data_IF_678765641166
#
_entry.id   IF_678765641166
#
_cell.length_a   1.000
_cell.length_b   1.000
_cell.length_c   1.000
_cell.angle_alpha   90.00
_cell.angle_beta   90.00
_cell.angle_gamma   90.00
#
_symmetry.space_group_name_H-M   'P 1'
#
loop_
_entity.id
_entity.type
_entity.pdbx_description
1 polymer ?
#
# COMPACT_ATOMS: atom_id res chain seq x y z
N UNK A 1 -20.06 -10.57 52.81
CA UNK A 1 -20.52 -10.27 51.83
C UNK A 1 -20.97 -11.41 50.68
N UNK A 2 -21.64 -12.11 51.23
CA UNK A 2 -22.18 -13.58 50.63
C UNK A 2 -22.80 -13.12 49.39
N UNK A 3 -22.16 -12.89 47.74
CA UNK A 3 -22.43 -12.36 46.59
C UNK A 3 -23.80 -13.46 46.22
N UNK A 4 -24.76 -13.40 45.91
CA UNK A 4 -26.00 -14.28 45.64
C UNK A 4 -25.59 -14.61 44.00
N UNK A 5 -25.58 -16.35 44.05
CA UNK A 5 -25.19 -16.72 42.92
C UNK A 5 -26.07 -15.94 40.89
N UNK A 6 -27.29 -15.40 41.45
CA UNK A 6 -27.84 -14.77 40.51
C UNK A 6 -26.76 -13.53 40.11
N UNK A 7 -26.20 -12.85 40.61
CA UNK A 7 -25.50 -12.00 40.68
C UNK A 7 -24.38 -11.98 40.03
N UNK A 8 -23.50 -13.30 40.26
CA UNK A 8 -22.51 -13.49 39.87
C UNK A 8 -22.88 -13.96 38.12
N UNK A 9 -23.81 -14.83 38.31
CA UNK A 9 -24.36 -15.21 36.71
C UNK A 9 -24.88 -13.95 35.69
N UNK A 10 -25.21 -12.78 36.11
CA UNK A 10 -25.41 -11.24 35.47
C UNK A 10 -24.13 -10.38 35.08
N UNK A 11 -23.44 -10.61 36.21
CA UNK A 11 -21.83 -10.21 35.67
C UNK A 11 -20.86 -11.06 34.45
N UNK A 12 -21.00 -11.90 34.57
CA UNK A 12 -20.37 -13.17 33.69
C UNK A 12 -21.20 -12.85 32.57
N UNK A 13 -22.70 -12.75 32.34
CA UNK A 13 -23.63 -12.42 31.05
C UNK A 13 -23.38 -11.03 30.45
N UNK A 14 -23.05 -9.75 31.20
CA UNK A 14 -22.22 -8.76 30.79
C UNK A 14 -20.88 -8.78 30.54
N UNK A 15 -20.09 -9.61 31.02
CA UNK A 15 -18.80 -10.09 30.61
C UNK A 15 -18.74 -10.51 29.12
N UNK A 16 -19.56 -11.69 29.30
CA UNK A 16 -19.33 -12.38 27.66
C UNK A 16 -20.41 -11.27 26.64
N UNK A 17 -21.33 -10.43 26.38
CA UNK A 17 -21.55 -9.80 25.71
C UNK A 17 -21.03 -8.64 25.50
N UNK A 18 -20.35 -7.98 26.63
CA UNK A 18 -18.88 -7.08 26.54
C UNK A 18 -18.16 -7.61 25.45
N UNK A 19 -17.43 -8.91 25.78
CA UNK A 19 -16.77 -9.68 24.86
C UNK A 19 -17.12 -9.77 23.41
N UNK A 20 -18.36 -10.12 23.14
CA UNK A 20 -18.77 -10.46 22.12
C UNK A 20 -18.84 -9.07 21.13
N UNK A 21 -19.18 -8.30 22.07
CA UNK A 21 -19.46 -6.68 21.04
C UNK A 21 -18.12 -6.57 20.92
N UNK A 22 -16.87 -6.52 21.59
CA UNK A 22 -15.71 -5.91 21.89
C UNK A 22 -15.23 -6.92 20.54
N UNK A 23 -15.20 -8.29 20.54
CA UNK A 23 -15.03 -8.88 18.96
C UNK A 23 -15.23 -8.71 18.26
N UNK A 24 -16.16 -8.85 18.16
CA UNK A 24 -16.96 -7.80 16.49
C UNK A 24 -16.43 -6.69 16.03
N UNK A 25 -16.54 -5.77 17.08
CA UNK A 25 -15.63 -4.43 16.19
C UNK A 25 -14.07 -4.94 16.13
N UNK A 26 -13.41 -6.04 17.04
CA UNK A 26 -12.15 -5.78 16.66
C UNK A 26 -11.60 -6.19 15.32
N UNK A 27 -12.63 -7.72 14.90
CA UNK A 27 -12.85 -8.22 13.77
C UNK A 27 -13.41 -7.75 12.97
N UNK A 28 -14.22 -6.44 12.52
CA UNK A 28 -14.84 -5.36 11.65
C UNK A 28 -13.75 -4.81 11.29
N UNK A 29 -12.55 -3.89 12.34
CA UNK A 29 -11.69 -3.04 12.38
C UNK A 29 -10.88 -3.50 11.58
N UNK A 30 -10.62 -4.70 11.13
CA UNK A 30 -8.93 -5.45 10.71
C UNK A 30 -9.37 -5.07 9.20
N UNK A 31 -10.03 -4.87 8.59
CA UNK A 31 -10.72 -4.60 7.24
C UNK A 31 -10.41 -3.04 6.75
N UNK A 32 -10.74 -2.08 7.91
CA UNK A 32 -10.39 -0.99 7.96
C UNK A 32 -9.34 -0.33 7.78
N UNK A 33 -8.19 -1.30 8.56
CA UNK A 33 -6.62 -1.00 8.71
C UNK A 33 -5.96 -1.44 7.73
N UNK A 34 -6.70 -2.24 6.60
CA UNK A 34 -5.53 -2.64 5.51
C UNK A 34 -5.56 -1.66 4.59
N UNK A 35 -4.47 -0.29 4.88
CA UNK A 35 -4.30 0.39 4.70
C UNK A 35 -3.45 -0.19 2.92
N UNK A 36 -3.12 1.12 1.86
CA UNK A 36 -2.91 1.23 0.92
C UNK A 36 -1.37 -0.06 0.74
N UNK A 37 -1.71 -0.83 -0.53
CA UNK A 37 -0.48 -1.97 -0.93
C UNK A 37 -0.19 -1.50 -2.16
N UNK A 38 1.36 -1.09 -1.95
CA UNK A 38 1.92 -0.88 -3.02
C UNK A 38 3.21 -1.90 -3.52
N UNK A 39 3.05 -2.12 -4.91
CA UNK A 39 4.13 -3.36 -5.14
C UNK A 39 4.90 -3.30 -6.34
N UNK A 40 6.11 -2.46 -6.84
CA UNK A 40 6.55 -2.44 -7.83
C UNK A 40 7.27 -3.88 -8.41
N UNK A 41 6.77 -4.19 -9.65
CA UNK A 41 7.16 -5.80 -10.23
C UNK A 41 8.17 -5.60 -11.04
N UNK A 42 7.79 -4.29 -12.14
CA UNK A 42 9.23 -3.93 -12.80
C UNK A 42 9.72 -2.42 -13.07
N UNK A 43 10.84 -1.92 -13.44
CA UNK A 43 11.65 -2.17 -13.12
C UNK A 43 12.35 -3.02 -11.69
N UNK A 44 13.26 -3.65 -11.20
CA UNK A 44 14.29 -3.59 -9.78
C UNK A 44 14.32 -2.89 -9.12
N UNK A 45 14.25 -2.30 -8.26
CA UNK A 45 14.88 -1.63 -7.32
C UNK A 45 16.61 -1.34 -7.30
N UNK A 46 17.30 -0.24 -7.71
CA UNK A 46 18.71 -0.46 -8.23
C UNK A 46 19.14 -0.90 -9.51
N UNK A 47 18.10 -0.92 -10.18
CA UNK A 47 18.47 -1.51 -11.62
C UNK A 47 19.01 -0.35 -12.44
N UNK A 48 20.08 -0.99 -13.03
CA UNK A 48 20.96 -0.21 -14.52
C UNK A 48 19.70 -0.18 -15.56
N UNK A 49 20.09 0.76 -16.81
CA UNK A 49 19.52 0.31 -17.75
C UNK A 49 20.05 1.50 -18.90
N UNK A 50 20.62 1.08 -20.16
CA UNK A 50 20.93 1.94 -21.33
C UNK A 50 19.58 2.55 -21.79
N UNK A 51 18.53 2.18 -21.60
CA UNK A 51 17.77 3.35 -22.28
C UNK A 51 16.75 4.58 -21.18
N UNK A 52 16.88 5.60 -21.80
CA UNK A 52 16.03 6.84 -21.07
C UNK A 52 15.15 7.18 -21.21
N UNK A 53 14.59 5.90 -21.21
CA UNK A 53 12.96 5.74 -21.78
C UNK A 53 12.64 4.12 -21.21
N UNK A 54 11.71 4.20 -19.28
CA UNK A 54 11.93 2.35 -19.26
C UNK A 54 9.92 2.59 -18.80
N UNK A 55 9.67 1.01 -18.78
CA UNK A 55 8.12 0.95 -18.75
C UNK A 55 8.54 0.90 -16.91
N UNK A 56 7.77 1.36 -15.90
CA UNK A 56 7.43 1.21 -15.05
C UNK A 56 5.85 0.15 -14.82
N UNK A 57 5.55 -0.61 -13.96
CA UNK A 57 4.44 -1.89 -13.76
C UNK A 57 4.80 -2.10 -12.19
N UNK A 58 3.44 -2.90 -12.10
CA UNK A 58 3.10 -3.15 -10.55
C UNK A 58 1.98 -3.02 -10.32
N UNK A 59 1.26 -3.50 -8.93
CA UNK A 59 -0.11 -2.92 -8.31
C UNK A 59 -0.25 -2.60 -7.84
N UNK A 60 -1.44 -1.69 -7.43
CA UNK A 60 -1.65 -1.20 -6.27
C UNK A 60 -2.99 -1.52 -5.89
N UNK A 61 -3.54 -2.04 -4.30
CA UNK A 61 -4.71 -2.08 -4.03
C UNK A 61 -4.91 -1.49 -2.59
N UNK A 62 -6.22 -1.27 -2.28
CA UNK A 62 -6.77 -0.57 -1.63
C UNK A 62 -6.30 1.02 -1.43
N UNK A 63 -6.48 1.50 -2.65
CA UNK A 63 -6.09 2.38 -2.86
C UNK A 63 -7.29 3.01 -3.73
N UNK A 64 -7.33 4.52 -3.52
CA UNK A 64 -8.60 5.91 -3.79
C UNK A 64 -7.40 6.65 -4.59
N UNK A 65 -5.93 6.74 -4.20
CA UNK A 65 -5.53 8.23 -5.08
C UNK A 65 -4.03 7.20 -5.33
N UNK A 66 -3.58 7.13 -6.67
CA UNK A 66 -2.21 6.87 -6.57
C UNK A 66 -1.45 7.93 -7.40
N UNK A 67 -0.35 7.87 -7.54
CA UNK A 67 0.49 8.92 -7.79
C UNK A 67 2.09 8.04 -8.18
N UNK A 68 2.68 8.92 -8.79
CA UNK A 68 3.98 8.29 -9.60
C UNK A 68 4.96 9.77 -10.05
N UNK A 69 5.66 10.07 -8.50
CA UNK A 69 6.52 11.22 -8.94
C UNK A 69 5.54 12.63 -9.04
N UNK A 70 4.41 12.27 -7.63
CA UNK A 70 3.55 13.58 -7.76
C UNK A 70 2.23 13.74 -8.64
N UNK A 71 2.55 12.91 -10.12
CA UNK A 71 1.59 13.12 -10.97
C UNK A 71 0.60 12.10 -11.00
N UNK A 72 -0.94 11.88 -11.03
CA UNK A 72 -1.76 10.99 -10.40
C UNK A 72 -1.86 9.78 -11.59
N UNK A 73 -2.03 8.92 -11.24
CA UNK A 73 -2.10 7.58 -12.06
C UNK A 73 -2.80 6.72 -11.86
N UNK A 74 -3.31 5.65 -12.46
CA UNK A 74 -4.54 5.11 -12.96
C UNK A 74 -4.16 3.41 -12.51
N UNK A 75 -4.49 2.72 -12.08
CA UNK A 75 -4.71 1.34 -12.35
C UNK A 75 -5.89 0.66 -12.81
N UNK A 76 -5.70 -0.53 -13.50
CA UNK A 76 -6.43 -1.30 -14.29
C UNK A 76 -7.79 -2.28 -13.22
N UNK A 77 -8.89 -3.24 -13.80
CA UNK A 77 -9.38 -3.70 -12.57
C UNK A 77 -9.12 -4.66 -12.00
N UNK A 78 -7.92 -5.65 -11.84
CA UNK A 78 -7.12 -5.91 -11.44
C UNK A 78 -5.74 -5.35 -10.15
N UNK A 79 -6.01 -4.09 -10.43
CA UNK A 79 -5.12 -3.12 -9.48
C UNK A 79 -3.91 -3.04 -10.14
N UNK A 80 -3.71 -3.32 -11.58
CA UNK A 80 -1.75 -3.38 -12.05
C UNK A 80 -2.09 -1.91 -12.68
N UNK A 81 -1.17 -1.24 -12.70
CA UNK A 81 -0.99 0.07 -13.50
C UNK A 81 0.56 -0.12 -14.27
N UNK A 82 0.95 0.65 -15.27
CA UNK A 82 1.92 0.61 -16.25
C UNK A 82 2.16 1.80 -16.66
N UNK A 83 3.29 2.70 -16.66
CA UNK A 83 3.45 3.77 -17.20
C UNK A 83 5.51 4.25 -17.67
N UNK A 84 5.23 4.79 -18.73
CA UNK A 84 6.36 5.00 -19.05
C UNK A 84 7.27 6.18 -18.45
N UNK A 85 8.32 5.86 -17.76
CA UNK A 85 9.28 6.92 -17.39
C UNK A 85 10.87 7.43 -18.58
N UNK A 86 10.84 8.76 -18.10
CA UNK A 86 12.23 9.28 -18.48
C UNK A 86 12.95 9.48 -17.52
N UNK A 87 14.29 9.07 -18.08
CA UNK A 87 15.31 8.94 -17.27
C UNK A 87 16.02 10.48 -17.50
N UNK A 88 16.70 10.91 -16.56
CA UNK A 88 18.15 11.95 -16.86
C UNK A 88 19.24 11.15 -16.53
N UNK A 89 20.00 11.40 -17.45
CA UNK A 89 21.84 10.66 -17.41
C UNK A 89 21.98 10.47 -15.65
N UNK A 90 22.43 9.55 -15.13
CA UNK A 90 23.00 9.11 -13.56
C UNK A 90 21.60 8.74 -13.12
N UNK A 91 21.80 8.94 -11.98
CA UNK A 91 20.68 8.52 -10.81
C UNK A 91 19.56 9.45 -11.12
N UNK A 92 18.58 8.52 -10.99
CA UNK A 92 17.25 8.72 -10.87
C UNK A 92 16.29 8.18 -9.75
N UNK A 93 15.61 8.90 -9.32
CA UNK A 93 14.96 8.05 -7.86
C UNK A 93 13.30 8.48 -8.38
N UNK A 94 12.57 7.70 -8.44
CA UNK A 94 11.12 7.78 -8.49
C UNK A 94 10.40 7.40 -7.49
N UNK A 95 9.06 8.45 -7.27
CA UNK A 95 8.26 7.79 -5.88
C UNK A 95 7.03 7.57 -6.88
N UNK A 96 6.77 6.02 -6.41
CA UNK A 96 5.07 5.79 -6.00
C UNK A 96 4.34 5.93 -4.91
N UNK A 97 3.24 7.17 -4.83
CA UNK A 97 2.41 7.33 -3.82
C UNK A 97 0.93 6.78 -3.61
N UNK A 98 0.58 6.07 -2.57
CA UNK A 98 -0.97 5.42 -2.59
C UNK A 98 -1.59 6.06 -1.48
N UNK A 99 -2.40 6.44 -1.74
CA UNK A 99 -3.40 6.73 -0.54
C UNK A 99 -4.90 5.57 -0.51
N UNK A 100 -5.48 5.37 0.72
CA UNK A 100 -6.79 5.38 0.72
C UNK A 100 -7.75 6.23 0.73
N UNK A 101 -9.17 5.41 1.25
CA UNK A 101 -10.34 6.68 1.19
C UNK A 101 -10.45 6.94 3.36
N UNK A 102 -9.56 6.54 3.55
CA UNK A 102 -9.80 6.60 5.11
C UNK A 102 -8.55 7.45 5.44
N UNK A 103 -7.36 7.81 4.32
CA UNK A 103 -6.53 8.75 4.42
C UNK A 103 -5.40 8.65 4.89
N UNK A 104 -4.72 7.15 5.15
CA UNK A 104 -3.60 6.03 5.24
C UNK A 104 -3.20 6.39 4.24
N UNK A 105 -1.22 6.71 3.65
CA UNK A 105 -0.69 6.45 2.87
C UNK A 105 0.61 5.85 3.29
N UNK A 106 1.01 4.83 1.65
CA UNK A 106 2.18 4.43 1.46
C UNK A 106 2.95 5.08 0.39
N UNK A 107 4.50 4.88 0.80
CA UNK A 107 5.12 5.48 -0.37
C UNK A 107 6.29 4.19 -1.02
N UNK A 108 6.85 4.06 -2.08
CA UNK A 108 7.62 3.16 -2.29
C UNK A 108 8.67 3.84 -3.29
N UNK A 109 9.87 3.99 -3.17
CA UNK A 109 11.08 4.65 -3.26
C UNK A 109 11.47 3.26 -5.11
N UNK A 110 12.07 3.90 -5.91
CA UNK A 110 12.52 3.35 -6.78
C UNK A 110 13.64 4.23 -7.38
N UNK A 111 14.73 3.65 -7.35
CA UNK A 111 16.24 3.95 -7.73
C UNK A 111 16.83 3.10 -9.00
N UNK A 112 16.73 4.21 -10.18
CA UNK A 112 17.28 3.75 -11.05
C UNK A 112 18.67 4.70 -11.90
N UNK A 113 19.44 3.66 -12.31
CA UNK A 113 20.63 4.12 -12.90
C UNK A 113 20.55 4.48 -14.14
N UNK A 114 20.30 5.13 -14.97
CA UNK A 114 20.61 5.54 -16.53
C UNK A 114 22.18 6.08 -17.09
N UNK A 115 22.40 4.42 -17.47
CA UNK A 115 23.75 4.84 -17.90
C UNK A 115 23.76 5.65 -19.56
N UNK A 116 24.03 6.29 -20.05
CA UNK A 116 23.71 6.91 -21.55
C UNK A 116 25.11 6.82 -21.99
N UNK A 117 25.79 6.29 -22.06
CA UNK A 117 27.70 5.53 -22.94
C UNK A 117 27.06 4.33 -23.84
N UNK A 118 26.16 3.64 -22.58
CA UNK A 118 25.57 2.34 -23.70
C UNK A 118 25.44 2.08 -24.94
N UNK A 119 24.97 3.34 -25.21
CA UNK A 119 24.52 3.64 -26.72
C UNK A 119 25.44 3.70 -27.81
N UNK A 120 26.66 3.91 -27.32
CA UNK A 120 27.57 3.65 -28.64
C UNK A 120 28.16 2.85 -28.81
N UNK A 121 27.90 1.42 -29.42
CA UNK A 121 28.39 0.90 -29.99
C UNK A 121 27.09 0.21 -31.71
#
# INVERSE_FOLDING_TARGET
MERTPKFILGIALAALLGAGLFAYVYLQSREYLRGPRLTITEPKDGSETAEAELSVSGTAHNVSYLSLNGRQIFTDERGRFKELLLLHAGYNIMTLAGKDRFGQTREKRLELIYNAKTRRE
#
